data_IF_416474636473
#
_entry.id   IF_416474636473
#
_cell.length_a   1.000
_cell.length_b   1.000
_cell.length_c   1.000
_cell.angle_alpha   90.00
_cell.angle_beta   90.00
_cell.angle_gamma   90.00
#
_symmetry.space_group_name_H-M   'P 1'
#
loop_
_entity.id
_entity.type
_entity.pdbx_description
1 polymer ?
#
# COMPACT_ATOMS: atom_id res chain seq x y z
N UNK A 1 -30.07 -4.17 -13.20
CA UNK A 1 -29.97 -3.54 -11.67
C UNK A 1 -29.41 -2.02 -12.50
N UNK A 2 -29.79 -1.12 -12.85
CA UNK A 2 -29.07 0.06 -12.47
C UNK A 2 -28.37 0.90 -10.91
N UNK A 3 -27.11 0.99 -11.20
CA UNK A 3 -26.89 1.42 -10.06
C UNK A 3 -27.21 3.24 -9.62
N UNK A 4 -27.33 3.48 -8.98
CA UNK A 4 -28.21 4.70 -8.09
C UNK A 4 -26.54 5.67 -8.23
N UNK A 5 -26.30 6.68 -8.63
CA UNK A 5 -25.15 7.45 -8.80
C UNK A 5 -24.46 7.43 -7.21
N UNK A 6 -25.54 7.53 -6.63
CA UNK A 6 -24.58 7.63 -4.79
C UNK A 6 -24.68 6.05 -3.80
N UNK A 7 -24.31 5.45 -5.22
CA UNK A 7 -23.63 4.22 -4.77
C UNK A 7 -21.97 3.43 -4.05
N UNK A 8 -21.69 4.39 -5.01
CA UNK A 8 -19.83 4.34 -5.44
C UNK A 8 -19.18 5.25 -4.61
N UNK A 9 -17.90 5.13 -4.36
CA UNK A 9 -17.10 6.27 -4.04
C UNK A 9 -17.31 7.86 -4.74
N UNK A 10 -16.96 8.92 -4.26
CA UNK A 10 -17.16 9.91 -4.96
C UNK A 10 -15.88 10.48 -5.35
N UNK A 11 -15.05 9.73 -5.05
CA UNK A 11 -13.35 10.45 -5.58
C UNK A 11 -12.33 8.65 -5.58
N UNK A 12 -11.84 9.13 -6.71
CA UNK A 12 -10.53 7.71 -6.81
C UNK A 12 -8.95 8.15 -6.93
N UNK A 13 -8.47 7.77 -6.71
CA UNK A 13 -6.90 7.66 -6.58
C UNK A 13 -6.52 6.77 -8.13
N UNK A 14 -6.33 7.86 -9.22
CA UNK A 14 -5.88 7.04 -10.31
C UNK A 14 -4.25 6.54 -10.21
N UNK A 15 -3.64 5.74 -10.43
CA UNK A 15 -1.96 5.01 -10.41
C UNK A 15 -1.52 4.60 -11.63
N UNK A 16 -0.69 4.79 -11.90
CA UNK A 16 0.39 4.38 -13.15
C UNK A 16 0.89 3.79 -12.65
N UNK A 17 1.63 2.50 -12.83
CA UNK A 17 2.65 1.74 -11.93
C UNK A 17 3.49 2.05 -13.17
N UNK A 18 5.11 2.32 -12.77
CA UNK A 18 6.22 2.37 -13.99
C UNK A 18 7.37 1.50 -13.11
N UNK A 19 7.78 0.49 -13.87
CA UNK A 19 8.89 -0.39 -13.29
C UNK A 19 10.48 0.16 -13.62
N UNK A 20 11.29 -0.27 -13.20
CA UNK A 20 12.70 -0.02 -13.35
C UNK A 20 13.38 0.47 -14.40
N UNK A 21 13.24 0.07 -15.70
CA UNK A 21 13.42 0.55 -16.72
C UNK A 21 13.51 1.93 -17.10
N UNK A 22 12.07 2.00 -16.78
CA UNK A 22 11.39 3.32 -17.11
C UNK A 22 11.32 4.31 -16.17
N UNK A 23 11.61 4.03 -15.12
CA UNK A 23 11.50 4.84 -13.92
C UNK A 23 12.20 6.09 -14.15
N UNK A 24 13.69 6.84 -14.83
CA UNK A 24 14.53 7.93 -14.92
C UNK A 24 13.97 8.56 -15.64
N UNK A 25 13.65 7.72 -17.02
CA UNK A 25 12.58 8.60 -17.96
C UNK A 25 11.38 9.30 -17.35
N UNK A 26 10.49 8.40 -16.46
CA UNK A 26 9.66 8.69 -16.06
C UNK A 26 9.47 9.96 -15.08
N UNK A 27 10.70 10.07 -14.42
CA UNK A 27 10.71 11.01 -13.48
C UNK A 27 10.79 12.54 -14.32
N UNK A 28 11.75 12.62 -15.59
CA UNK A 28 12.02 13.52 -16.60
C UNK A 28 10.45 14.12 -16.60
N UNK A 29 9.52 13.10 -17.43
CA UNK A 29 8.52 13.19 -18.15
C UNK A 29 7.11 14.16 -17.26
N UNK A 30 7.38 13.80 -15.87
CA UNK A 30 6.50 14.06 -14.78
C UNK A 30 7.32 15.72 -13.92
N UNK A 31 8.87 15.64 -14.33
CA UNK A 31 9.21 16.64 -13.75
C UNK A 31 9.13 16.54 -12.40
N UNK A 32 10.04 15.43 -12.39
CA UNK A 32 10.31 14.89 -10.49
C UNK A 32 11.78 15.03 -10.49
N UNK A 33 12.07 16.22 -9.36
CA UNK A 33 13.14 16.67 -8.68
C UNK A 33 13.60 15.43 -7.52
N UNK A 34 14.64 15.26 -7.88
CA UNK A 34 14.99 13.98 -6.66
C UNK A 34 15.44 14.63 -5.43
N UNK A 35 15.89 15.37 -5.31
CA UNK A 35 16.36 16.75 -4.23
C UNK A 35 15.03 17.28 -3.18
N UNK A 36 13.82 16.89 -4.08
CA UNK A 36 13.08 17.54 -3.40
C UNK A 36 11.62 16.68 -2.62
N UNK A 37 12.36 15.35 -2.97
CA UNK A 37 11.36 13.96 -2.40
C UNK A 37 11.61 13.75 -0.43
N UNK A 38 10.32 13.35 -0.10
CA UNK A 38 10.58 13.35 1.40
C UNK A 38 10.61 11.86 1.16
N UNK A 39 12.12 11.13 2.57
CA UNK A 39 11.77 9.76 2.59
C UNK A 39 11.06 9.06 3.80
N UNK A 40 10.63 7.94 3.46
CA UNK A 40 10.03 7.18 4.37
C UNK A 40 10.12 5.57 4.26
N UNK A 41 10.18 4.95 5.31
CA UNK A 41 9.96 3.71 5.61
C UNK A 41 8.97 3.12 5.21
N UNK A 42 8.73 1.84 4.79
CA UNK A 42 7.22 1.16 4.99
C UNK A 42 7.41 -0.12 5.34
N UNK A 43 6.10 -0.71 6.26
CA UNK A 43 6.28 -1.74 6.71
C UNK A 43 4.55 -2.84 5.93
N UNK A 44 4.87 -3.65 5.77
CA UNK A 44 3.15 -4.06 5.83
C UNK A 44 3.19 -5.72 6.81
N UNK A 45 1.81 -5.86 7.88
CA UNK A 45 1.76 -6.75 8.13
C UNK A 45 0.99 -7.95 7.51
N UNK A 46 1.74 -8.92 7.66
CA UNK A 46 1.40 -10.53 6.81
C UNK A 46 1.38 -11.43 7.92
N UNK A 47 0.29 -12.34 7.32
CA UNK A 47 0.27 -13.65 8.54
C UNK A 47 1.38 -14.83 7.20
N UNK A 48 2.44 -14.82 7.53
CA UNK A 48 3.30 -16.06 6.97
C UNK A 48 3.28 -17.51 7.26
N UNK A 49 2.14 -18.45 6.21
CA UNK A 49 2.60 -19.62 6.31
C UNK A 49 3.03 -20.36 5.59
N UNK A 50 4.54 -20.67 6.37
CA UNK A 50 5.74 -21.39 5.10
C UNK A 50 5.51 -23.08 5.18
N UNK A 51 4.38 -23.55 4.67
CA UNK A 51 4.09 -24.83 4.54
C UNK A 51 4.38 -25.27 2.82
N UNK A 52 5.25 -26.17 2.46
CA UNK A 52 5.04 -26.61 1.35
C UNK A 52 5.66 -25.78 0.62
N UNK A 53 6.93 -24.82 0.95
CA UNK A 53 7.90 -23.93 0.01
C UNK A 53 6.98 -23.23 -0.74
N UNK A 54 5.23 -22.72 -0.56
CA UNK A 54 4.53 -22.12 -1.11
C UNK A 54 4.48 -20.80 0.02
N UNK A 55 4.48 -19.31 -0.68
CA UNK A 55 4.54 -18.58 0.99
C UNK A 55 2.76 -18.03 0.41
N UNK A 56 1.98 -18.36 1.26
CA UNK A 56 0.69 -17.81 1.53
C UNK A 56 1.02 -16.47 2.24
N UNK A 57 0.17 -15.59 1.35
CA UNK A 57 0.15 -14.31 2.41
C UNK A 57 -1.72 -14.17 2.01
N UNK A 58 -2.42 -15.07 3.20
CA UNK A 58 -3.54 -14.71 4.10
C UNK A 58 -4.45 -13.59 3.82
N UNK A 59 -3.67 -12.66 4.46
CA UNK A 59 -4.04 -11.21 4.43
C UNK A 59 -4.50 -10.51 3.12
N UNK A 60 -3.41 -10.44 2.18
CA UNK A 60 -3.54 -9.45 1.06
C UNK A 60 -4.58 -10.67 0.27
N UNK A 61 -4.57 -12.13 0.02
CA UNK A 61 -5.31 -12.64 -0.98
C UNK A 61 -7.09 -12.50 -0.41
N UNK A 62 -6.95 -11.76 0.92
CA UNK A 62 -8.66 -11.81 1.63
C UNK A 62 -8.64 -9.79 1.43
N UNK A 63 -7.69 -9.68 0.34
CA UNK A 63 -7.56 -7.83 0.41
C UNK A 63 -7.50 -6.82 1.18
N UNK A 64 -6.56 -7.67 2.49
CA UNK A 64 -6.81 -7.28 3.76
C UNK A 64 -5.11 -6.62 3.89
N UNK A 65 -4.71 -5.51 3.83
CA UNK A 65 -3.37 -4.19 3.92
C UNK A 65 -3.62 -4.26 5.41
N UNK A 66 -2.75 -4.29 6.25
CA UNK A 66 -1.97 -3.82 7.13
C UNK A 66 -0.62 -2.69 6.82
N UNK A 67 -0.43 -1.68 7.11
CA UNK A 67 0.36 -0.92 6.17
C UNK A 67 0.90 -0.01 7.72
N UNK A 68 2.27 -0.01 7.82
CA UNK A 68 2.80 0.89 8.80
C UNK A 68 3.68 1.75 7.95
N UNK A 69 3.94 3.24 7.84
CA UNK A 69 4.90 4.01 7.72
C UNK A 69 5.11 5.13 8.41
N UNK A 70 6.65 5.12 8.53
CA UNK A 70 7.49 5.88 9.22
C UNK A 70 8.02 7.41 8.28
N UNK A 71 8.24 8.53 9.11
CA UNK A 71 9.43 9.54 8.10
C UNK A 71 10.33 9.58 8.52
N UNK A 72 11.19 9.95 8.52
CA UNK A 72 12.89 10.41 9.02
C UNK A 72 12.06 11.49 9.93
N UNK A 73 13.30 11.30 11.00
CA UNK A 73 12.76 12.49 12.46
C UNK A 73 11.64 12.55 13.26
N UNK A 74 10.87 11.47 13.10
CA UNK A 74 9.87 10.87 13.48
C UNK A 74 8.22 11.63 12.87
N UNK A 75 7.21 10.52 13.75
CA UNK A 75 6.16 10.59 13.74
C UNK A 75 5.66 9.52 11.95
N UNK A 76 4.47 9.28 12.35
CA UNK A 76 4.26 7.93 10.75
C UNK A 76 2.72 8.03 10.86
N UNK A 77 2.31 6.94 10.26
CA UNK A 77 0.72 6.41 10.28
C UNK A 77 0.94 4.89 10.00
N UNK A 78 -0.59 4.16 10.73
CA UNK A 78 -0.86 3.01 10.28
C UNK A 78 -1.95 3.05 9.71
N UNK A 79 -1.83 2.16 8.90
CA UNK A 79 -3.42 1.92 8.07
C UNK A 79 -3.82 0.46 7.85
N UNK A 80 -5.12 0.19 8.30
CA UNK A 80 -5.72 -0.70 8.04
C UNK A 80 -7.15 -0.63 7.23
N UNK A 81 -6.54 -1.68 6.32
CA UNK A 81 -7.64 -1.45 4.60
C UNK A 81 -7.79 -2.82 4.15
N UNK A 82 -9.23 -2.58 3.95
CA UNK A 82 -10.17 -3.43 3.09
C UNK A 82 -10.40 -3.23 1.59
N UNK A 83 -9.62 -3.97 0.79
CA UNK A 83 -9.95 -3.72 -0.33
C UNK A 83 -10.26 -4.99 -1.17
N UNK A 84 -11.28 -4.66 -2.27
CA UNK A 84 -12.00 -5.55 -3.31
C UNK A 84 -12.19 -5.02 -4.31
N UNK A 85 -12.61 -6.02 -5.48
CA UNK A 85 -13.30 -5.13 -6.61
C UNK A 85 -14.39 -4.04 -6.60
N UNK A 86 -14.28 -3.62 -7.83
CA UNK A 86 -15.58 -2.39 -7.66
C UNK A 86 -16.75 -3.35 -7.92
N UNK A 87 -17.68 -3.21 -6.76
CA UNK A 87 -18.94 -3.69 -6.62
C UNK A 87 -18.80 -4.72 -6.04
N UNK A 88 -18.00 -5.65 -4.79
CA UNK A 88 -17.64 -6.43 -4.22
C UNK A 88 -17.93 -5.90 -2.93
N UNK A 89 -17.44 -4.42 -2.17
CA UNK A 89 -17.76 -3.95 -0.99
C UNK A 89 -19.14 -3.34 -0.91
N UNK A 90 -20.07 -3.80 -0.03
CA UNK A 90 -21.07 -2.80 0.15
C UNK A 90 -20.87 -1.54 0.72
N UNK A 91 -20.91 -0.95 -0.24
CA UNK A 91 -20.51 0.55 0.11
C UNK A 91 -21.33 1.62 1.38
N UNK A 92 -22.54 0.84 0.95
CA UNK A 92 -23.88 1.97 1.92
C UNK A 92 -23.68 1.27 3.30
N UNK A 93 -23.21 -0.19 3.62
CA UNK A 93 -23.00 -0.48 4.68
C UNK A 93 -21.49 -0.05 5.04
N UNK A 94 -20.56 0.16 4.49
CA UNK A 94 -19.41 0.11 4.81
C UNK A 94 -19.20 1.89 5.06
N UNK A 95 -20.52 2.88 4.61
CA UNK A 95 -20.25 4.17 5.49
C UNK A 95 -20.68 4.64 5.80
N UNK A 96 -21.95 3.62 6.39
CA UNK A 96 -22.47 3.54 8.07
C UNK A 96 -21.40 3.02 9.06
N UNK A 97 -20.40 2.37 8.77
CA UNK A 97 -19.69 1.50 9.50
C UNK A 97 -18.44 2.83 9.59
N UNK A 98 -17.53 3.32 8.49
CA UNK A 98 -17.30 4.71 8.99
C UNK A 98 -17.17 5.76 9.63
N UNK A 99 -18.33 5.86 8.98
CA UNK A 99 -19.40 6.95 10.71
C UNK A 99 -19.23 6.19 11.93
N UNK A 100 -19.13 5.11 11.89
CA UNK A 100 -19.37 4.86 13.64
C UNK A 100 -17.74 4.52 13.98
N UNK A 101 -16.76 4.25 12.82
CA UNK A 101 -15.43 4.11 13.60
C UNK A 101 -15.09 5.72 13.54
N UNK A 102 -15.71 6.44 13.38
CA UNK A 102 -15.17 8.02 13.65
C UNK A 102 -13.78 8.63 12.91
N UNK A 103 -13.10 9.67 12.98
CA UNK A 103 -11.88 9.80 12.40
C UNK A 103 -10.84 8.89 12.29
N UNK A 104 -10.38 9.01 10.58
CA UNK A 104 -9.41 8.56 10.31
C UNK A 104 -9.85 7.49 9.29
N UNK A 105 -11.68 6.82 9.81
CA UNK A 105 -12.32 6.30 8.55
C UNK A 105 -12.54 6.88 7.56
N UNK A 106 -12.16 5.92 6.52
CA UNK A 106 -12.66 6.20 5.09
C UNK A 106 -13.17 5.47 3.79
N UNK A 107 -13.54 5.77 2.77
CA UNK A 107 -14.04 5.14 1.81
C UNK A 107 -13.15 5.60 0.32
N UNK A 108 -12.36 4.81 -0.04
CA UNK A 108 -11.64 4.96 -1.65
C UNK A 108 -12.16 4.49 -2.82
N UNK A 109 -12.10 4.89 -3.62
CA UNK A 109 -12.08 4.40 -4.96
C UNK A 109 -10.01 4.58 -5.82
N UNK A 110 -10.03 3.07 -5.86
CA UNK A 110 -8.25 3.08 -6.26
C UNK A 110 -8.24 2.42 -7.78
N UNK A 111 -7.41 2.94 -8.63
CA UNK A 111 -7.32 2.35 -10.11
C UNK A 111 -6.71 2.32 -10.48
N UNK A 112 -5.81 1.42 -10.51
CA UNK A 112 -4.28 1.17 -10.84
C UNK A 112 -4.30 -0.62 -11.77
N UNK A 113 -4.17 -0.18 -12.61
CA UNK A 113 -4.84 -1.54 -13.48
C UNK A 113 -6.67 -1.64 -13.69
N UNK A 114 -6.92 -2.13 -12.78
CA UNK A 114 -8.60 -2.52 -12.50
C UNK A 114 -8.87 -1.68 -11.34
N UNK A 115 -10.14 -0.86 -11.61
CA UNK A 115 -10.90 -0.55 -10.42
C UNK A 115 -11.50 -1.17 -9.09
N UNK A 116 -10.59 -0.52 -8.21
CA UNK A 116 -10.81 -1.45 -6.85
C UNK A 116 -11.64 -0.32 -5.52
N UNK A 117 -12.55 -0.88 -4.85
CA UNK A 117 -13.21 -0.04 -3.73
C UNK A 117 -12.33 -0.66 -2.05
N UNK A 118 -11.92 0.50 -1.33
CA UNK A 118 -11.22 0.00 -0.31
C UNK A 118 -12.35 0.61 0.92
N UNK A 119 -12.21 -0.01 2.03
CA UNK A 119 -12.74 0.92 3.10
C UNK A 119 -11.36 0.98 4.24
N UNK A 120 -11.21 1.81 4.44
CA UNK A 120 -9.91 1.60 5.62
C UNK A 120 -10.17 2.89 6.81
N UNK A 121 -9.04 2.43 8.08
CA UNK A 121 -8.78 3.19 9.27
C UNK A 121 -7.54 3.77 9.13
N UNK A 122 -7.08 4.67 8.85
CA UNK A 122 -5.75 5.88 9.29
C UNK A 122 -5.50 5.85 10.89
N UNK A 123 -4.11 5.70 11.32
CA UNK A 123 -3.91 6.06 12.57
C UNK A 123 -2.85 6.58 12.24
N UNK A 124 -2.33 7.98 13.51
CA UNK A 124 -0.96 8.64 13.10
C UNK A 124 -0.29 7.94 14.33
N UNK A 125 0.67 7.57 14.27
CA UNK A 125 1.69 7.33 15.12
C UNK A 125 2.88 8.27 15.55
N UNK A 126 3.16 7.63 16.48
CA UNK A 126 4.00 9.04 17.61
C UNK A 126 5.48 8.12 17.70
N UNK A 127 6.86 9.23 18.14
CA UNK A 127 8.11 8.78 18.18
C UNK A 127 8.36 7.57 18.78
N UNK A 128 7.69 6.94 19.44
CA UNK A 128 7.61 5.93 20.65
C UNK A 128 7.14 4.55 20.05
N UNK A 129 6.81 4.40 18.88
CA UNK A 129 5.84 3.12 18.24
C UNK A 129 7.24 3.47 17.17
N UNK A 130 8.25 4.61 16.83
CA UNK A 130 9.31 3.80 16.19
C UNK A 130 10.13 3.39 16.85
N UNK A 131 10.42 3.05 18.10
CA UNK A 131 11.49 2.51 18.52
C UNK A 131 11.03 1.02 18.75
N UNK A 132 9.84 1.17 19.35
CA UNK A 132 9.34 -0.16 19.02
C UNK A 132 9.68 -1.05 17.94
N UNK A 133 9.73 -0.42 17.05
CA UNK A 133 9.89 -0.93 15.05
C UNK A 133 11.05 -1.12 15.05
N UNK A 134 11.80 -0.48 15.61
CA UNK A 134 13.22 -0.87 15.46
C UNK A 134 14.09 -1.93 16.50
N UNK A 135 12.54 -2.04 17.27
CA UNK A 135 13.45 -3.62 18.17
C UNK A 135 12.79 -5.23 17.14
N UNK A 136 13.82 -6.16 18.06
CA UNK A 136 13.73 -7.88 16.73
C UNK A 136 12.04 -7.93 17.05
N UNK A 137 11.75 -7.46 17.21
CA UNK A 137 10.13 -8.22 17.42
C UNK A 137 9.20 -7.37 17.74
N UNK A 138 8.37 -6.29 16.75
CA UNK A 138 7.50 -5.52 17.01
C UNK A 138 6.47 -6.36 17.27
N UNK A 139 5.64 -5.98 18.07
CA UNK A 139 4.20 -6.39 18.52
C UNK A 139 3.09 -5.66 17.50
N UNK A 140 2.51 -6.52 16.41
CA UNK A 140 1.55 -5.33 15.60
C UNK A 140 0.09 -5.02 16.44
N UNK A 141 -0.37 -5.85 17.04
CA UNK A 141 -1.08 -5.02 18.20
C UNK A 141 -1.03 -3.25 18.95
N UNK A 142 0.36 -3.47 19.48
CA UNK A 142 0.74 -2.02 19.49
C UNK A 142 0.87 -1.07 18.98
N UNK A 143 0.80 -1.28 17.70
CA UNK A 143 0.81 -0.23 16.21
C UNK A 143 -0.53 0.05 16.03
N UNK A 144 -2.06 -0.40 16.22
CA UNK A 144 -3.12 -0.80 16.14
C UNK A 144 -3.91 0.40 17.00
N UNK A 145 -4.74 1.51 16.40
CA UNK A 145 -5.75 2.24 17.08
C UNK A 145 -6.71 1.18 17.91
N UNK A 146 -7.35 1.46 18.78
CA UNK A 146 -8.71 0.82 19.54
C UNK A 146 -9.58 0.86 17.95
N UNK A 147 -9.74 1.43 17.25
CA UNK A 147 -11.11 1.45 16.41
C UNK A 147 -10.14 0.15 14.99
N UNK A 148 -8.90 0.39 14.97
CA UNK A 148 -8.09 -0.97 13.91
C UNK A 148 -8.75 -1.89 14.64
N UNK A 149 -8.35 -1.93 15.78
CA UNK A 149 -8.28 -3.38 16.41
C UNK A 149 -10.08 -3.90 16.09
N UNK A 150 -10.86 -2.82 16.78
CA UNK A 150 -12.17 -3.61 16.40
C UNK A 150 -12.72 -3.99 14.87
N UNK A 151 -12.38 -3.18 14.00
CA UNK A 151 -12.01 -3.69 12.40
C UNK A 151 -11.30 -4.56 12.06
N UNK A 152 -10.16 -5.15 12.60
CA UNK A 152 -9.12 -6.10 12.58
C UNK A 152 -10.01 -7.59 13.12
N UNK A 153 -10.58 -7.32 14.14
CA UNK A 153 -11.72 -8.31 14.92
C UNK A 153 -13.12 -8.81 14.36
N UNK A 154 -13.55 -7.61 13.56
CA UNK A 154 -14.68 -7.68 12.50
C UNK A 154 -14.32 -8.83 11.48
N UNK A 155 -13.04 -8.11 10.72
CA UNK A 155 -12.41 -8.85 9.65
C UNK A 155 -11.58 -10.51 10.11
N UNK A 156 -11.90 -10.81 11.04
CA UNK A 156 -11.23 -11.95 11.36
C UNK A 156 -9.88 -12.23 11.55
N UNK A 157 -9.07 -10.86 11.53
CA UNK A 157 -7.95 -10.74 11.30
C UNK A 157 -6.81 -11.31 12.89
N UNK A 158 -6.57 -12.72 13.38
CA UNK A 158 -5.59 -13.05 14.04
C UNK A 158 -4.37 -12.03 14.12
N UNK A 159 -4.39 -11.33 15.34
CA UNK A 159 -3.31 -10.16 15.70
C UNK A 159 -2.08 -10.56 15.41
N UNK A 160 -1.95 -11.53 16.58
CA UNK A 160 -0.79 -12.71 17.19
C UNK A 160 0.32 -12.94 15.82
N UNK A 161 -0.27 -13.31 15.00
CA UNK A 161 0.96 -14.26 14.43
C UNK A 161 0.67 -13.43 13.31
N UNK A 162 0.58 -12.08 13.12
CA UNK A 162 0.81 -10.93 11.73
C UNK A 162 2.26 -10.59 12.15
N UNK A 163 3.22 -10.73 11.06
CA UNK A 163 4.51 -10.51 10.88
C UNK A 163 4.67 -9.12 10.24
N UNK A 164 5.44 -8.24 10.39
CA UNK A 164 5.98 -7.17 9.69
C UNK A 164 7.18 -7.62 8.59
N UNK A 165 6.33 -6.72 7.68
CA UNK A 165 7.49 -7.43 6.16
C UNK A 165 8.27 -5.95 6.23
N UNK A 166 9.01 -5.51 5.80
CA UNK A 166 10.23 -4.35 5.87
C UNK A 166 11.24 -4.29 6.38
N UNK A 167 11.71 -3.65 6.19
CA UNK A 167 11.63 -1.76 5.98
C UNK A 167 11.32 -1.59 4.04
N UNK A 168 11.01 -1.03 3.35
CA UNK A 168 10.87 -0.59 2.30
C UNK A 168 11.11 0.89 1.99
N UNK A 169 12.35 0.90 1.16
CA UNK A 169 12.46 2.68 1.09
C UNK A 169 11.28 2.91 -0.07
N UNK A 170 11.23 4.01 0.62
CA UNK A 170 10.31 5.01 -0.64
C UNK A 170 10.45 6.54 -0.05
N UNK A 171 10.56 7.25 -1.36
CA UNK A 171 10.27 8.22 -1.31
C UNK A 171 9.32 8.94 -2.23
N UNK A 172 8.84 9.93 -1.76
CA UNK A 172 7.68 10.47 -2.30
C UNK A 172 7.77 11.65 -2.41
N UNK A 173 6.83 12.58 -3.42
CA UNK A 173 7.06 13.93 -4.19
C UNK A 173 5.58 14.72 -4.07
N UNK A 174 5.30 15.73 -3.82
CA UNK A 174 4.29 16.50 -4.39
C UNK A 174 4.33 17.01 -5.62
N UNK A 175 3.27 17.24 -6.82
CA UNK A 175 4.15 17.54 -7.75
C UNK A 175 2.86 18.71 -8.28
N UNK A 176 3.44 19.45 -9.58
CA UNK A 176 2.53 20.55 -9.82
C UNK A 176 1.07 19.39 -10.42
N UNK A 177 -0.54 20.05 -10.16
CA UNK A 177 -1.54 20.20 -10.40
C UNK A 177 -2.04 18.68 -9.88
N UNK A 178 -1.60 18.62 -8.29
CA UNK A 178 -2.48 17.19 -7.75
C UNK A 178 -1.98 16.16 -7.90
N UNK A 179 -0.65 16.15 -8.24
CA UNK A 179 0.06 14.69 -8.61
C UNK A 179 0.64 14.12 -7.74
N UNK A 180 1.12 13.10 -7.51
CA UNK A 180 1.72 12.58 -6.77
C UNK A 180 2.90 11.75 -7.42
N UNK A 181 3.94 11.09 -7.14
CA UNK A 181 4.64 10.35 -6.63
C UNK A 181 5.33 9.39 -5.97
N UNK A 182 5.42 8.57 -5.77
CA UNK A 182 5.86 7.26 -4.96
C UNK A 182 7.06 6.30 -5.63
N UNK A 183 8.45 6.00 -5.38
CA UNK A 183 9.40 5.89 -5.25
C UNK A 183 8.98 4.45 -4.86
N UNK A 184 9.23 3.46 -4.46
CA UNK A 184 9.51 2.35 -3.90
C UNK A 184 10.87 1.35 -3.76
N UNK A 185 11.47 1.12 -3.04
CA UNK A 185 12.93 0.46 -3.47
C UNK A 185 12.89 -0.84 -2.93
N UNK A 186 13.27 -1.65 -2.65
CA UNK A 186 13.07 -3.19 -2.08
C UNK A 186 14.49 -3.95 -2.69
N UNK A 187 15.22 -3.94 -2.15
CA UNK A 187 16.35 -5.15 -2.81
C UNK A 187 16.82 -4.40 -4.11
N UNK A 188 16.22 -5.41 -5.28
CA UNK A 188 16.53 -5.12 -6.84
C UNK A 188 15.18 -4.70 -7.43
N UNK A 189 14.23 -4.83 -6.61
CA UNK A 189 12.66 -3.87 -7.17
C UNK A 189 12.59 -2.96 -7.00
N UNK A 190 12.61 -2.09 -7.51
CA UNK A 190 11.79 -0.50 -7.98
C UNK A 190 10.59 -0.41 -8.37
N UNK A 191 9.84 0.48 -7.60
CA UNK A 191 8.56 1.00 -8.74
C UNK A 191 8.53 2.17 -8.50
N UNK A 192 7.83 2.93 -9.11
CA UNK A 192 7.70 4.39 -9.44
C UNK A 192 5.68 4.37 -9.43
N UNK A 193 5.37 5.13 -8.69
CA UNK A 193 3.63 5.17 -8.83
C UNK A 193 3.37 6.63 -9.17
N UNK A 194 2.36 7.20 -10.16
CA UNK A 194 1.82 8.53 -10.50
C UNK A 194 1.18 8.34 -10.08
N UNK A 195 0.72 9.45 -9.20
CA UNK A 195 -0.94 9.21 -8.64
C UNK A 195 -1.69 10.34 -8.77
N UNK A 196 -2.94 10.71 -8.85
CA UNK A 196 -3.74 11.38 -8.71
C UNK A 196 -5.05 11.44 -7.98
N UNK A 197 -5.74 12.34 -6.81
CA UNK A 197 -6.73 11.66 -6.88
C UNK A 197 -7.98 12.67 -7.59
N UNK A 198 -8.76 12.41 -7.68
CA UNK A 198 -10.23 12.60 -8.79
C UNK A 198 -11.24 12.59 -8.86
N UNK A 199 -12.20 13.03 -9.44
CA UNK A 199 -13.64 13.09 -9.19
C UNK A 199 -14.05 12.39 -10.64
N UNK A 200 -13.35 12.70 -11.72
CA UNK A 200 -13.63 12.27 -13.10
C UNK A 200 -12.32 11.27 -13.63
N UNK A 201 -12.41 10.38 -13.22
CA UNK A 201 -11.35 9.37 -13.29
C UNK A 201 -10.92 8.47 -14.51
N UNK A 202 -12.03 8.75 -15.32
CA UNK A 202 -11.54 8.05 -16.55
C UNK A 202 -10.82 9.06 -17.44
N UNK A 203 -11.48 10.67 -17.12
CA UNK A 203 -10.49 11.73 -17.66
C UNK A 203 -8.95 11.72 -17.54
N UNK A 204 -9.00 11.77 -15.99
CA UNK A 204 -7.78 11.84 -15.58
C UNK A 204 -6.25 10.77 -15.84
N UNK A 205 -7.32 9.37 -15.60
CA UNK A 205 -6.33 8.61 -15.98
C UNK A 205 -5.74 8.46 -17.83
N UNK A 206 -6.51 8.82 -18.31
CA UNK A 206 -6.17 8.72 -19.94
C UNK A 206 -5.29 10.42 -20.19
N UNK A 207 -5.81 11.18 -19.52
CA UNK A 207 -4.26 12.29 -19.50
C UNK A 207 -3.27 11.63 -19.15
N UNK A 208 -3.00 11.39 -18.21
CA UNK A 208 -2.04 10.14 -17.51
C UNK A 208 -1.50 9.72 -18.57
N UNK A 209 -1.67 8.59 -18.59
CA UNK A 209 -1.24 7.91 -19.88
C UNK A 209 -1.13 8.61 -21.00
N UNK A 210 -1.45 9.57 -21.81
CA UNK A 210 -0.94 10.35 -22.82
C UNK A 210 0.00 10.73 -22.29
N UNK A 211 0.43 11.70 -21.58
CA UNK A 211 1.23 12.09 -21.31
C UNK A 211 2.54 11.27 -21.07
N UNK A 212 2.49 10.68 -20.71
CA UNK A 212 3.41 9.15 -20.28
C UNK A 212 3.86 8.63 -21.36
N UNK A 213 2.74 7.92 -22.66
CA UNK A 213 3.01 7.83 -23.78
C UNK A 213 4.10 8.87 -24.55
N UNK A 214 3.15 10.22 -24.78
CA UNK A 214 3.90 11.35 -25.05
C UNK A 214 5.31 11.47 -25.29
N UNK A 215 5.61 10.83 -23.72
CA UNK A 215 7.25 11.24 -23.16
C UNK A 215 7.75 9.94 -23.25
N UNK A 216 7.49 8.82 -24.33
CA UNK A 216 7.79 7.73 -24.70
C UNK A 216 7.47 6.55 -23.38
N UNK A 217 6.92 6.85 -22.09
CA UNK A 217 6.96 5.70 -20.83
C UNK A 217 6.76 4.70 -21.29
N UNK A 218 6.94 3.24 -21.12
CA UNK A 218 6.06 2.25 -21.04
C UNK A 218 5.39 2.20 -19.52
N UNK A 219 3.81 1.52 -19.57
CA UNK A 219 3.65 1.62 -18.27
C UNK A 219 3.83 0.12 -17.84
N UNK A 220 3.38 -0.90 -16.48
CA UNK A 220 3.79 -1.78 -15.78
C UNK A 220 2.08 -2.41 -16.72
N UNK A 221 2.30 -3.66 -17.68
CA UNK A 221 1.18 -4.08 -17.87
C UNK A 221 0.71 -5.11 -16.50
N UNK A 222 1.22 -5.35 -15.77
CA UNK A 222 0.92 -6.25 -14.98
C UNK A 222 -0.42 -6.03 -14.40
N UNK A 223 -1.63 -7.06 -13.92
CA UNK A 223 -2.96 -6.84 -13.45
C UNK A 223 -2.32 -6.47 -11.76
N UNK A 224 -1.44 -7.41 -11.29
CA UNK A 224 -0.85 -7.18 -9.69
C UNK A 224 -0.08 -6.23 -9.27
N UNK A 225 -1.08 -5.44 -8.25
CA UNK A 225 -0.61 -4.21 -7.56
C UNK A 225 0.96 -4.32 -7.28
N UNK A 226 1.43 -3.53 -7.13
CA UNK A 226 2.89 -2.97 -6.98
C UNK A 226 3.17 -3.38 -5.04
N UNK A 227 2.15 -3.61 -4.22
CA UNK A 227 2.24 -3.78 -2.94
C UNK A 227 1.96 -5.35 -3.02
N UNK A 228 1.49 -6.16 -3.20
CA UNK A 228 1.17 -7.86 -3.59
C UNK A 228 2.42 -8.58 -4.34
N UNK A 229 3.21 -7.47 -4.70
CA UNK A 229 4.52 -8.19 -5.80
C UNK A 229 5.57 -7.74 -4.71
N UNK A 230 5.65 -6.47 -3.24
CA UNK A 230 6.70 -6.39 -3.04
C UNK A 230 6.47 -7.52 -1.87
N UNK A 231 5.01 -8.08 -1.24
CA UNK A 231 4.95 -8.95 -0.40
C UNK A 231 5.19 -9.74 -0.30
N UNK A 232 5.60 -10.55 -2.22
CA UNK A 232 5.41 -11.98 -2.18
C UNK A 232 7.41 -11.57 -2.38
N UNK A 233 7.77 -10.79 -2.24
CA UNK A 233 9.39 -10.77 -2.53
C UNK A 233 10.14 -10.87 -1.31
N UNK A 234 9.18 -9.91 -0.19
CA UNK A 234 9.87 -9.70 1.10
C UNK A 234 9.50 -10.98 2.16
N UNK A 235 8.28 -11.74 1.73
CA UNK A 235 7.77 -13.04 2.32
C UNK A 235 8.57 -14.34 1.92
N UNK A 236 8.83 -14.39 0.38
CA UNK A 236 9.80 -15.13 0.13
C UNK A 236 11.70 -15.10 0.71
N UNK A 237 12.11 -14.26 0.72
CA UNK A 237 13.52 -13.35 1.64
C UNK A 237 13.40 -14.05 2.82
N UNK A 238 12.33 -14.18 3.92
CA UNK A 238 12.25 -14.17 4.88
C UNK A 238 12.71 -15.80 4.87
N UNK A 239 11.75 -16.44 4.63
CA UNK A 239 11.89 -18.09 4.14
C UNK A 239 13.07 -18.36 4.04
N UNK A 240 13.94 -18.08 2.82
CA UNK A 240 15.42 -18.37 2.49
C UNK A 240 16.48 -18.26 3.02
N UNK A 241 16.23 -17.26 4.47
CA UNK A 241 17.23 -17.17 5.13
C UNK A 241 16.61 -18.09 6.68
N UNK A 242 15.81 -18.84 7.27
CA UNK A 242 15.09 -19.27 7.80
C UNK A 242 15.98 -21.11 7.52
N UNK A 243 16.03 -20.81 6.50
CA UNK A 243 16.46 -22.56 5.82
C UNK A 243 18.24 -22.63 5.39
N UNK A 244 18.82 -21.51 5.70
CA UNK A 244 20.17 -21.62 5.60
C UNK A 244 20.56 -22.25 7.17
N UNK A 245 21.28 -23.24 6.53
CA UNK A 245 22.11 -23.69 7.97
C UNK A 245 23.19 -23.11 8.73
N UNK A 246 22.88 -22.47 9.71
CA UNK A 246 24.20 -22.02 10.63
C UNK A 246 25.89 -22.70 10.59
N UNK A 247 26.50 -21.92 9.84
CA UNK A 247 28.03 -22.63 9.26
C UNK A 247 28.29 -23.65 10.37
N UNK A 248 29.11 -24.89 10.43
CA UNK A 248 29.43 -25.11 11.42
C UNK A 248 30.38 -24.54 12.51
N UNK A 249 30.21 -24.90 13.89
CA UNK A 249 31.36 -23.97 14.49
C UNK A 249 32.69 -24.67 14.65
N UNK A 250 33.78 -23.77 14.12
CA UNK A 250 35.04 -24.47 14.46
C UNK A 250 35.65 -24.45 15.89
#
# INVERSE_FOLDING_TARGET
>A
MSRSPDDGPSRFEIKLNIEAPQIAKAMRVFGIDESRGKDRAIWFGEILDGRDGVTALPLSARGIILRVRMKPGGGGDCTLKLRGPDGCLDVAAWRKRTDELGDGAKIEGDWAGRRLVSASVDHDLDDDTRAALDGPDPVVADLLSEQQRLLAHELLVPLDPVTLLGPIAARKWKLDGGLEAELWSVDALRFLEISAVTGDPERTRQELEQRAGDGGVDLDPHPVTKTTRVLEHLARRRFTVIDTPAPPAD
#
